data_IF_666508669940
#
_entry.id   IF_666508669940
#
_cell.length_a   1.000
_cell.length_b   1.000
_cell.length_c   1.000
_cell.angle_alpha   90.00
_cell.angle_beta   90.00
_cell.angle_gamma   90.00
#
_symmetry.space_group_name_H-M   'P 1'
#
loop_
_entity.id
_entity.type
_entity.pdbx_description
1 polymer ?
#
# COMPACT_ATOMS: atom_id res chain seq x y z
N UNK A 1 -24.10 -3.18 6.74
CA UNK A 1 -24.08 -2.14 6.64
C UNK A 1 -22.40 -1.36 6.79
N UNK A 2 -21.74 -0.34 5.51
CA UNK A 2 -21.05 -0.30 5.96
C UNK A 2 -21.03 1.34 6.88
N UNK A 3 -20.34 1.25 7.78
CA UNK A 3 -20.32 2.91 8.45
C UNK A 3 -20.03 3.70 7.50
N UNK A 4 -20.46 5.39 8.40
CA UNK A 4 -19.83 6.60 7.62
C UNK A 4 -18.33 6.42 8.16
N UNK A 5 -17.41 6.82 7.35
CA UNK A 5 -16.42 6.95 8.21
C UNK A 5 -15.88 8.29 6.98
N UNK A 6 -14.34 8.87 7.42
CA UNK A 6 -13.91 10.49 6.80
C UNK A 6 -12.67 10.01 5.96
N UNK A 7 -12.68 10.97 5.23
CA UNK A 7 -11.40 10.65 3.88
C UNK A 7 -9.82 11.24 4.88
N UNK A 8 -9.42 9.44 4.62
CA UNK A 8 -7.62 9.64 4.92
C UNK A 8 -6.62 10.00 3.69
N UNK A 9 -5.81 10.37 3.93
CA UNK A 9 -4.47 10.85 2.78
C UNK A 9 -3.40 10.42 2.61
N UNK A 10 -2.53 9.94 2.39
CA UNK A 10 -1.38 8.98 2.33
C UNK A 10 -0.79 9.42 1.03
N UNK A 11 0.46 9.64 1.35
CA UNK A 11 1.93 9.46 0.39
C UNK A 11 2.67 8.30 0.43
N UNK A 12 2.69 7.70 -0.85
CA UNK A 12 3.80 6.76 -0.70
C UNK A 12 4.74 7.28 -2.18
N UNK A 13 6.18 7.51 -1.68
CA UNK A 13 6.82 7.46 -2.99
C UNK A 13 8.00 6.28 -3.21
N UNK A 14 7.88 5.74 -4.13
CA UNK A 14 8.69 4.20 -4.04
C UNK A 14 9.78 5.03 -4.93
N UNK A 15 10.88 4.54 -4.06
CA UNK A 15 12.38 4.43 -4.55
C UNK A 15 13.38 3.82 -4.69
N UNK A 16 14.94 3.76 -5.25
CA UNK A 16 15.77 2.55 -4.62
C UNK A 16 16.93 2.92 -3.71
N UNK A 17 16.81 2.52 -2.83
CA UNK A 17 17.56 2.57 -1.59
C UNK A 17 18.39 1.52 -0.97
N UNK A 18 19.70 1.60 -0.31
CA UNK A 18 20.25 0.92 0.15
C UNK A 18 20.19 0.18 1.84
N UNK A 19 19.98 -0.57 2.00
CA UNK A 19 19.32 -1.12 3.50
C UNK A 19 20.18 -2.25 4.02
N UNK A 20 20.04 -2.77 4.85
CA UNK A 20 20.89 -3.45 5.88
C UNK A 20 19.80 -4.35 6.90
N UNK A 21 18.51 -4.92 6.75
CA UNK A 21 17.44 -5.51 7.40
C UNK A 21 17.78 -7.00 8.21
N UNK A 22 19.20 -7.40 8.01
CA UNK A 22 19.39 -8.39 8.48
C UNK A 22 21.13 -8.60 8.91
N UNK A 23 21.56 -6.94 8.74
CA UNK A 23 22.73 -6.88 8.96
C UNK A 23 23.75 -6.56 7.39
N UNK A 24 23.33 -7.34 6.67
CA UNK A 24 23.90 -6.97 5.40
C UNK A 24 23.36 -5.86 4.18
N UNK A 25 23.89 -5.18 3.61
CA UNK A 25 24.00 -3.76 2.94
C UNK A 25 23.63 -4.51 1.29
N UNK A 26 22.51 -4.38 1.08
CA UNK A 26 21.75 -4.29 -0.40
C UNK A 26 21.06 -3.10 -0.67
N UNK A 27 20.88 -3.40 -2.30
CA UNK A 27 19.94 -2.31 -2.97
C UNK A 27 18.69 -3.05 -3.21
N UNK A 28 17.33 -2.34 -2.59
CA UNK A 28 16.28 -2.53 -2.76
C UNK A 28 15.40 -1.66 -2.99
N UNK A 29 14.01 -1.71 -3.48
CA UNK A 29 13.09 -0.63 -3.71
C UNK A 29 12.50 -0.32 -2.10
N UNK A 30 12.20 0.65 -1.80
CA UNK A 30 11.47 1.23 -0.61
C UNK A 30 10.22 2.07 -0.93
N UNK A 31 9.40 1.91 0.05
CA UNK A 31 8.31 2.91 0.10
C UNK A 31 8.54 3.83 1.01
N UNK A 32 8.88 4.98 0.98
CA UNK A 32 8.94 5.92 1.44
C UNK A 32 10.58 5.98 2.43
N UNK A 33 11.39 5.02 1.54
CA UNK A 33 12.62 5.44 2.01
C UNK A 33 12.77 3.93 3.37
N UNK A 34 12.06 3.19 3.20
CA UNK A 34 11.75 2.42 4.43
C UNK A 34 10.90 1.12 4.17
N UNK A 35 12.05 -0.31 5.12
CA UNK A 35 10.79 -1.13 4.74
C UNK A 35 10.81 -2.05 5.97
N UNK A 36 9.72 -2.22 6.81
CA UNK A 36 8.64 -2.42 5.04
C UNK A 36 7.78 -0.91 5.29
N UNK A 37 7.29 -0.50 4.15
CA UNK A 37 6.50 0.87 3.83
C UNK A 37 5.85 1.11 4.89
N UNK A 38 5.40 1.91 4.64
CA UNK A 38 5.17 2.84 5.77
C UNK A 38 3.09 1.97 6.23
N UNK A 39 3.02 2.22 7.19
CA UNK A 39 1.75 1.31 8.24
C UNK A 39 0.36 2.57 7.29
N UNK A 40 -0.32 1.94 6.44
CA UNK A 40 -1.63 2.80 6.18
C UNK A 40 -2.23 2.37 6.83
N UNK A 41 -3.37 3.09 7.79
CA UNK A 41 -4.51 3.09 8.95
C UNK A 41 -5.62 3.83 8.76
N UNK A 42 -6.24 3.27 9.19
CA UNK A 42 -7.92 3.81 9.01
C UNK A 42 -8.91 2.92 9.69
N UNK A 43 -10.03 3.36 9.57
CA UNK A 43 -10.93 2.67 10.35
C UNK A 43 -12.20 1.99 9.31
N UNK A 44 -12.85 1.45 9.50
CA UNK A 44 -14.18 0.81 8.47
C UNK A 44 -15.07 1.95 7.98
N UNK A 45 -15.08 1.93 6.87
CA UNK A 45 -16.17 2.84 6.51
C UNK A 45 -15.20 4.25 6.40
N UNK A 46 -14.12 4.39 6.15
CA UNK A 46 -13.13 5.51 5.70
C UNK A 46 -12.51 5.10 4.41
N UNK A 47 -12.79 6.54 3.73
CA UNK A 47 -12.13 6.44 2.16
C UNK A 47 -10.68 6.86 2.23
N UNK A 48 -10.11 5.77 1.99
CA UNK A 48 -8.41 5.77 1.53
C UNK A 48 -8.54 6.42 0.09
N UNK A 49 -7.33 7.97 -0.10
CA UNK A 49 -6.96 8.38 -0.64
C UNK A 49 -5.38 8.45 -0.87
N UNK A 50 -4.65 7.60 -1.57
CA UNK A 50 -3.52 6.87 -1.45
C UNK A 50 -2.75 7.45 -3.14
N UNK A 51 -2.04 8.45 -2.84
CA UNK A 51 -1.07 9.56 -4.10
C UNK A 51 0.17 8.62 -4.05
N UNK A 52 0.33 7.53 -4.95
CA UNK A 52 1.66 6.92 -5.37
C UNK A 52 2.35 7.23 -6.09
N UNK A 53 3.72 7.89 -5.84
CA UNK A 53 4.65 8.46 -7.06
C UNK A 53 6.19 7.59 -7.41
N UNK A 54 6.32 7.19 -8.38
CA UNK A 54 7.15 6.68 -8.91
C UNK A 54 8.77 7.17 -9.05
N UNK A 55 9.50 6.88 -7.97
CA UNK A 55 10.72 7.49 -8.24
C UNK A 55 12.45 6.63 -8.31
N UNK A 56 11.43 5.30 -9.06
CA UNK A 56 12.62 4.30 -9.52
C UNK A 56 13.46 4.95 -10.22
N UNK A 57 15.14 4.57 -10.32
CA UNK A 57 15.84 5.36 -10.90
C UNK A 57 16.18 4.76 -12.47
N UNK A 58 15.47 3.10 -12.51
CA UNK A 58 16.21 2.35 -13.91
C UNK A 58 15.12 2.64 -14.50
N UNK A 59 14.59 3.28 -14.77
CA UNK A 59 13.28 3.70 -16.27
C UNK A 59 11.96 2.27 -15.88
N UNK A 60 12.31 1.54 -14.45
CA UNK A 60 10.78 0.51 -14.28
C UNK A 60 9.75 1.40 -14.30
N UNK A 61 8.56 0.66 -14.20
CA UNK A 61 6.81 1.36 -14.03
C UNK A 61 6.80 0.97 -13.01
N UNK A 62 5.44 0.95 -12.14
CA UNK A 62 5.05 0.22 -10.99
C UNK A 62 3.42 0.72 -10.97
N UNK A 63 2.89 -0.08 -10.04
CA UNK A 63 1.60 -0.32 -9.59
C UNK A 63 1.64 -0.77 -8.17
N UNK A 64 0.28 -0.21 -7.66
CA UNK A 64 0.03 -0.70 -6.03
C UNK A 64 -1.30 -1.38 -5.91
N UNK A 65 -1.11 -2.55 -5.48
CA UNK A 65 -2.36 -3.51 -5.10
C UNK A 65 -2.82 -3.19 -3.92
N UNK A 66 -4.08 -2.94 -3.29
CA UNK A 66 -4.16 -2.82 -2.12
C UNK A 66 -4.38 -4.18 -1.50
N UNK A 67 -4.16 -5.45 -0.99
CA UNK A 67 -4.25 -7.21 -1.25
C UNK A 67 -5.52 -7.21 -0.24
N UNK A 68 -6.75 -8.08 -1.24
CA UNK A 68 -7.88 -8.39 -0.41
C UNK A 68 -8.74 -7.63 -0.21
N UNK A 69 -8.69 -5.61 -0.82
CA UNK A 69 -9.70 -4.81 -1.23
C UNK A 69 -10.75 -5.18 -1.82
N UNK A 70 -11.98 -4.98 -1.81
CA UNK A 70 -12.85 -5.40 -2.61
C UNK A 70 -12.75 -4.74 -4.32
N UNK A 71 -13.02 -3.28 -3.76
CA UNK A 71 -12.43 -2.44 -5.02
C UNK A 71 -14.04 -2.61 -5.75
N UNK A 72 -15.57 -2.77 -4.73
CA UNK A 72 -16.59 -2.77 -5.80
C UNK A 72 -16.86 -1.47 -6.24
N UNK A 73 -17.38 -1.88 -7.94
CA UNK A 73 -17.59 -0.53 -8.56
C UNK A 73 -16.68 -0.04 -8.71
N UNK A 74 -15.22 -0.10 -8.58
CA UNK A 74 -14.24 0.52 -8.63
C UNK A 74 -12.85 -0.29 -8.91
N UNK A 75 -12.94 -0.98 -10.01
CA UNK A 75 -12.12 -2.02 -10.84
C UNK A 75 -10.72 -1.74 -11.37
N UNK A 76 -10.89 -0.31 -11.67
CA UNK A 76 -9.95 0.29 -12.10
C UNK A 76 -8.71 1.25 -10.65
N UNK A 77 -8.79 1.09 -9.42
CA UNK A 77 -8.08 1.50 -8.64
C UNK A 77 -7.75 0.12 -8.11
N UNK A 78 -7.84 -0.98 -8.79
CA UNK A 78 -7.13 -2.32 -8.10
C UNK A 78 -5.79 -2.44 -8.31
N UNK A 79 -5.01 -1.53 -9.18
CA UNK A 79 -3.55 -1.39 -9.00
C UNK A 79 -2.71 -2.90 -9.67
N UNK A 80 -3.75 -3.80 -10.69
CA UNK A 80 -3.18 -4.72 -11.22
C UNK A 80 -2.61 -4.54 -12.48
N UNK A 81 -1.21 -4.00 -12.95
CA UNK A 81 -0.58 -3.90 -14.57
C UNK A 81 -0.60 -5.05 -15.11
N UNK A 82 -1.45 -4.05 -15.92
CA UNK A 82 -2.04 -4.53 -17.54
C UNK A 82 -3.50 -5.85 -17.13
N UNK A 83 -4.13 -5.23 -16.04
CA UNK A 83 -5.63 -5.75 -15.75
C UNK A 83 -6.31 -4.51 -15.88
N UNK A 84 -6.14 -3.82 -15.26
CA UNK A 84 -6.94 -3.01 -14.06
C UNK A 84 -6.47 -1.48 -14.47
N UNK A 85 -5.02 -1.56 -15.14
CA UNK A 85 -4.14 -0.29 -15.33
C UNK A 85 -2.81 -0.09 -16.00
N UNK A 86 -2.41 0.51 -16.75
CA UNK A 86 -1.38 0.83 -17.38
C UNK A 86 -0.15 0.47 -16.27
N UNK A 87 1.09 0.31 -15.92
CA UNK A 87 2.29 0.58 -15.05
C UNK A 87 2.48 1.92 -15.18
N UNK A 88 2.55 2.76 -14.18
CA UNK A 88 2.77 3.84 -13.98
C UNK A 88 4.44 3.97 -14.06
N UNK A 89 4.53 5.25 -15.07
CA UNK A 89 5.89 5.67 -15.43
C UNK A 89 6.95 6.50 -14.29
N UNK A 90 7.74 6.21 -14.46
CA UNK A 90 9.28 6.93 -13.38
C UNK A 90 8.82 8.65 -13.92
N UNK A 91 8.85 9.10 -12.85
CA UNK A 91 8.24 10.45 -12.61
C UNK A 91 6.74 10.79 -12.40
N UNK A 92 6.18 9.86 -12.79
CA UNK A 92 4.80 10.19 -13.06
C UNK A 92 4.08 9.85 -11.41
N UNK A 93 3.23 9.90 -11.00
CA UNK A 93 2.14 9.61 -9.67
C UNK A 93 0.84 9.59 -10.35
N UNK A 94 0.00 8.45 -9.17
CA UNK A 94 -1.42 8.02 -9.28
C UNK A 94 -1.94 7.87 -7.96
N UNK A 95 -3.11 8.66 -8.36
CA UNK A 95 -4.00 8.35 -6.51
C UNK A 95 -4.77 7.34 -6.30
N UNK A 96 -4.44 6.48 -6.06
CA UNK A 96 -5.62 5.54 -5.94
C UNK A 96 -6.76 5.59 -4.41
N UNK A 97 -8.22 5.67 -4.96
CA UNK A 97 -9.61 5.73 -4.25
C UNK A 97 -9.93 4.76 -3.81
N UNK A 98 -10.70 4.90 -3.08
CA UNK A 98 -11.03 3.20 -2.41
C UNK A 98 -11.99 3.66 -0.96
N UNK A 99 -13.51 3.29 -1.32
CA UNK A 99 -13.16 2.63 0.53
C UNK A 99 -13.78 1.85 1.00
N UNK A 100 -13.06 1.40 2.17
CA UNK A 100 -13.25 0.75 3.36
C UNK A 100 -14.42 -0.04 4.02
N UNK A 101 -14.91 -1.08 3.09
CA UNK A 101 -15.98 -2.18 3.35
C UNK A 101 -15.75 -3.08 3.89
N UNK A 102 -14.35 -3.49 4.35
CA UNK A 102 -13.54 -4.60 4.83
C UNK A 102 -13.20 -4.33 6.26
N UNK A 103 -12.84 -4.70 7.04
CA UNK A 103 -11.85 -4.45 8.63
C UNK A 103 -10.94 -5.67 8.57
N UNK A 104 -9.60 -5.28 8.84
CA UNK A 104 -9.14 -6.16 9.57
C UNK A 104 -7.36 -5.97 9.44
N UNK A 105 -6.49 -7.04 8.77
CA UNK A 105 -5.17 -7.13 8.45
C UNK A 105 -4.85 -7.52 7.05
N UNK A 106 -4.40 -6.53 6.64
CA UNK A 106 -4.07 -6.84 5.25
C UNK A 106 -2.02 -5.79 4.81
N UNK A 107 -2.04 -5.91 3.46
CA UNK A 107 -0.61 -5.32 2.88
C UNK A 107 -1.39 -4.41 1.90
N UNK A 108 -0.79 -3.75 1.37
CA UNK A 108 0.32 -3.38 -0.20
C UNK A 108 0.81 -3.76 -0.14
N UNK A 109 1.29 -3.68 -1.78
CA UNK A 109 2.52 -4.81 -2.40
C UNK A 109 2.31 -3.71 -3.41
N UNK A 110 3.59 -3.56 -4.67
CA UNK A 110 3.49 -3.80 -5.56
C UNK A 110 3.02 -5.15 -6.50
N UNK A 111 2.53 -4.31 -8.10
CA UNK A 111 1.32 -5.52 -8.48
C UNK A 111 2.46 -5.59 -10.11
N UNK A 112 3.56 -4.91 -10.37
CA UNK A 112 4.00 -5.06 -11.44
C UNK A 112 5.54 -5.75 -11.21
N UNK A 113 5.58 -6.83 -12.52
CA UNK A 113 6.94 -7.65 -12.41
C UNK A 113 7.17 -8.31 -10.71
N UNK A 114 8.63 -8.43 -10.28
CA UNK A 114 9.03 -8.59 -9.21
C UNK A 114 9.03 -7.55 -8.18
N UNK A 115 8.81 -6.53 -8.10
CA UNK A 115 9.08 -5.56 -7.37
C UNK A 115 8.51 -5.61 -5.70
N UNK A 116 7.52 -6.25 -5.63
CA UNK A 116 6.81 -6.84 -4.19
C UNK A 116 8.25 -7.54 -3.90
N UNK A 117 8.49 -8.51 -4.21
CA UNK A 117 9.82 -9.86 -3.69
C UNK A 117 10.97 -8.53 -3.51
N UNK A 118 11.37 -7.58 -3.87
CA UNK A 118 12.41 -6.20 -4.21
C UNK A 118 12.20 -5.48 -2.87
N UNK A 119 10.85 -5.50 -2.23
CA UNK A 119 10.55 -4.64 -0.76
C UNK A 119 9.34 -3.73 -1.55
N UNK A 120 8.99 -3.52 -2.32
CA UNK A 120 7.66 -2.83 -2.30
C UNK A 120 6.48 -3.04 -2.16
N UNK A 121 6.60 -3.20 -0.36
CA UNK A 121 5.78 -3.82 0.38
C UNK A 121 4.89 -3.03 1.63
N UNK A 122 3.99 -2.89 2.02
CA UNK A 122 3.91 -1.77 3.58
C UNK A 122 2.56 -2.85 4.16
N UNK A 123 2.23 -2.97 5.52
CA UNK A 123 1.10 -3.06 5.97
C UNK A 123 -0.27 -2.17 5.89
N UNK A 124 -1.43 -2.80 5.27
CA UNK A 124 -2.68 -2.24 5.50
C UNK A 124 -3.38 -2.13 6.73
N UNK A 125 -4.07 -1.68 7.72
CA UNK A 125 -4.75 -2.04 8.80
C UNK A 125 -6.13 -1.47 8.99
N UNK A 126 -7.49 -1.94 8.98
CA UNK A 126 -8.41 -1.18 8.82
C UNK A 126 -9.14 -1.65 10.14
N UNK A 127 -9.41 -0.64 11.14
CA UNK A 127 -9.94 -0.61 12.83
C UNK A 127 -11.43 -1.51 12.18
N UNK A 128 -11.78 -2.24 13.00
CA UNK A 128 -13.15 -2.69 13.50
C UNK A 128 -13.41 -3.73 14.10
N UNK A 129 -14.68 -4.16 14.29
CA UNK A 129 -15.17 -5.04 15.36
C UNK A 129 -13.90 -6.45 15.40
N UNK A 130 -13.77 -6.92 16.77
CA UNK A 130 -13.03 -8.30 17.16
C UNK A 130 -13.62 -8.93 17.69
N UNK A 131 -13.29 -10.52 17.50
CA UNK A 131 -14.25 -11.51 17.72
C UNK A 131 -13.65 -11.83 19.34
N UNK A 132 -12.59 -11.26 20.44
CA UNK A 132 -12.15 -11.54 21.03
C UNK A 132 -11.29 -10.14 21.97
N UNK A 133 -11.78 -9.82 22.86
CA UNK A 133 -10.82 -9.09 23.64
C UNK A 133 -9.71 -9.07 23.87
N UNK A 134 -8.88 -7.95 23.51
CA UNK A 134 -7.60 -7.51 23.72
C UNK A 134 -7.03 -6.16 23.99
N UNK A 135 -6.03 -6.39 25.16
CA UNK A 135 -5.77 -4.81 25.78
C UNK A 135 -4.76 -4.02 25.19
N UNK A 136 -4.20 -4.60 23.96
CA UNK A 136 -2.75 -3.88 23.14
C UNK A 136 -2.76 -4.13 21.59
N UNK A 137 -2.84 -2.93 20.69
CA UNK A 137 -2.42 -3.55 19.47
C UNK A 137 -0.78 -3.54 19.19
N UNK A 138 0.00 -4.24 18.81
CA UNK A 138 1.21 -3.73 18.75
C UNK A 138 1.52 -2.60 17.76
N UNK A 139 2.50 -2.05 18.02
CA UNK A 139 3.00 -0.80 17.31
C UNK A 139 4.63 -0.68 17.56
N UNK A 140 4.77 -1.15 16.11
CA UNK A 140 6.06 -0.88 15.84
C UNK A 140 7.21 0.05 16.26
N UNK A 141 7.72 -0.32 17.17
CA UNK A 141 8.65 1.14 17.81
C UNK A 141 9.77 1.65 16.42
#
# INVERSE_FOLDING_TARGET
MVPKGIVRKFELTITNGEIAPDGYTVNKMLVNGQYPGPKIEGNWGDTFEITVKNKLSNGTGTSIRFHGIQQLGINHMDGASGVTQCPMPMGKSMTYKWRASQYGTSWYHSHFSLQVTDGVVGPLVIHGPCSANYDEVWRLK
#
